data_IF_069853085912
#
_entry.id   IF_069853085912
#
_cell.length_a   1.000
_cell.length_b   1.000
_cell.length_c   1.000
_cell.angle_alpha   90.00
_cell.angle_beta   90.00
_cell.angle_gamma   90.00
#
_symmetry.space_group_name_H-M   'P 1'
#
loop_
_entity.id
_entity.type
_entity.pdbx_description
1 polymer ?
#
# COMPACT_ATOMS: atom_id res chain seq x y z
N UNK A 1 26.03 -34.37 20.37
CA UNK A 1 24.41 -34.71 20.69
C UNK A 1 23.49 -34.31 19.97
N UNK A 2 23.05 -32.89 20.08
CA UNK A 2 22.25 -31.81 19.68
C UNK A 2 21.38 -31.94 17.99
N UNK A 3 22.52 -32.27 17.17
CA UNK A 3 22.13 -32.14 15.96
C UNK A 3 21.39 -33.55 15.71
N UNK A 4 21.23 -34.18 16.27
CA UNK A 4 20.83 -36.01 16.03
C UNK A 4 19.03 -35.66 16.49
N UNK A 5 19.21 -34.56 17.39
CA UNK A 5 17.58 -34.44 17.78
C UNK A 5 17.16 -33.20 16.73
N UNK A 6 17.91 -32.07 16.17
CA UNK A 6 16.83 -30.95 15.63
C UNK A 6 16.16 -31.42 14.11
N UNK A 7 17.03 -32.41 13.89
CA UNK A 7 16.55 -32.96 12.18
C UNK A 7 15.67 -33.30 12.29
N UNK A 8 15.42 -34.88 13.13
CA UNK A 8 13.76 -35.31 13.05
C UNK A 8 12.14 -34.23 13.99
N UNK A 9 12.81 -33.45 14.54
CA UNK A 9 12.11 -32.32 14.80
C UNK A 9 11.88 -31.22 13.89
N UNK A 10 12.83 -30.50 12.82
CA UNK A 10 12.05 -29.95 11.54
C UNK A 10 11.59 -30.44 11.02
N UNK A 11 12.09 -32.21 10.70
CA UNK A 11 11.26 -32.54 9.66
C UNK A 11 9.50 -32.97 10.37
N UNK A 12 9.67 -33.07 11.36
CA UNK A 12 7.93 -33.28 11.75
C UNK A 12 7.08 -32.17 12.30
N UNK A 13 7.77 -31.18 12.04
CA UNK A 13 7.31 -29.82 11.86
C UNK A 13 7.11 -29.24 10.53
N UNK A 14 7.69 -29.59 9.23
CA UNK A 14 7.11 -29.72 7.91
C UNK A 14 6.32 -30.61 7.45
N UNK A 15 6.35 -31.97 8.16
CA UNK A 15 5.07 -32.70 8.11
C UNK A 15 3.51 -32.32 8.53
N UNK A 16 3.76 -31.39 9.49
CA UNK A 16 2.29 -30.60 9.76
C UNK A 16 1.83 -29.55 9.75
N UNK A 17 2.47 -28.94 8.10
CA UNK A 17 1.74 -28.09 7.65
C UNK A 17 1.15 -28.43 6.42
N UNK A 18 0.49 -29.37 6.05
CA UNK A 18 -0.64 -28.92 5.36
C UNK A 18 -2.05 -29.32 5.73
N UNK A 19 -2.85 -28.61 7.27
CA UNK A 19 -4.25 -28.49 7.03
C UNK A 19 -4.92 -27.96 8.19
N UNK A 20 -4.91 -26.61 7.93
CA UNK A 20 -5.62 -25.47 9.06
C UNK A 20 -6.38 -24.42 7.78
N UNK A 21 -7.02 -24.63 6.83
CA UNK A 21 -7.85 -23.49 6.45
C UNK A 21 -8.97 -23.60 7.18
N UNK A 22 -8.84 -23.02 8.78
CA UNK A 22 -10.13 -22.49 9.35
C UNK A 22 -10.52 -21.27 9.33
N UNK A 23 -11.46 -20.96 8.28
CA UNK A 23 -12.42 -19.47 8.17
C UNK A 23 -13.24 -19.26 9.13
N UNK A 24 -12.55 -18.54 9.97
CA UNK A 24 -13.96 -18.43 11.32
C UNK A 24 -13.30 -16.76 11.79
N UNK A 25 -14.54 -15.89 11.76
CA UNK A 25 -14.56 -14.69 12.35
C UNK A 25 -14.69 -14.67 13.67
N UNK A 26 -13.16 -15.05 14.32
CA UNK A 26 -13.05 -14.87 15.86
C UNK A 26 -13.50 -13.66 16.53
N UNK A 27 -14.62 -13.23 17.03
CA UNK A 27 -15.06 -11.77 17.74
C UNK A 27 -13.98 -12.06 18.78
N UNK A 28 -13.00 -11.35 19.00
CA UNK A 28 -12.13 -11.72 20.21
C UNK A 28 -11.74 -10.13 20.91
N UNK A 29 -12.02 -10.71 22.11
CA UNK A 29 -11.71 -9.35 22.91
C UNK A 29 -10.77 -9.52 23.86
N UNK A 30 -9.89 -8.20 23.34
CA UNK A 30 -8.57 -8.75 24.62
C UNK A 30 -9.06 -8.39 25.92
N UNK A 31 -7.83 -9.45 26.70
CA UNK A 31 -8.51 -9.29 28.16
C UNK A 31 -7.12 -8.34 28.59
N UNK A 32 -6.01 -7.93 27.82
CA UNK A 32 -5.12 -7.49 27.95
C UNK A 32 -4.71 -6.28 27.10
N UNK A 33 -4.62 -5.02 26.90
CA UNK A 33 -3.74 -4.13 26.45
C UNK A 33 -2.25 -4.36 26.26
N UNK A 34 -1.99 -4.17 24.64
CA UNK A 34 -0.57 -3.90 24.75
C UNK A 34 0.10 -2.67 24.33
N UNK A 35 0.61 -2.47 25.77
CA UNK A 35 1.77 -1.01 25.43
C UNK A 35 2.05 -0.29 23.93
N UNK A 36 1.39 0.67 23.36
CA UNK A 36 1.51 1.82 22.59
C UNK A 36 0.91 1.22 21.04
N UNK A 37 -0.26 0.28 21.30
CA UNK A 37 -1.40 -0.23 19.97
C UNK A 37 -2.74 -0.05 20.47
N UNK A 38 -3.45 0.15 19.91
CA UNK A 38 -5.05 0.51 20.21
C UNK A 38 -5.59 -0.88 19.61
N UNK A 39 -6.51 -1.37 20.64
CA UNK A 39 -7.38 -2.62 20.51
C UNK A 39 -8.61 -2.32 20.58
N UNK A 40 -8.79 -2.48 19.02
CA UNK A 40 -9.89 -2.72 18.39
C UNK A 40 -10.00 -4.64 18.50
N UNK A 41 -11.35 -4.48 18.68
CA UNK A 41 -11.86 -6.49 19.34
C UNK A 41 -11.57 -6.85 17.87
N UNK A 42 -10.39 -7.39 17.01
CA UNK A 42 -10.44 -8.41 16.22
C UNK A 42 -9.21 -9.06 16.38
N UNK A 43 -9.11 -9.85 16.76
CA UNK A 43 -8.22 -10.80 16.92
C UNK A 43 -6.84 -10.94 15.95
N UNK A 44 -7.02 -10.53 14.53
CA UNK A 44 -6.16 -10.14 13.58
C UNK A 44 -5.41 -9.41 13.69
N UNK A 45 -5.68 -7.58 14.32
CA UNK A 45 -5.12 -6.35 15.06
C UNK A 45 -4.73 -6.76 16.12
N UNK A 46 -4.61 -7.85 16.82
CA UNK A 46 -4.55 -7.95 18.16
C UNK A 46 -3.28 -8.49 17.64
N UNK A 47 -2.68 -9.66 17.11
CA UNK A 47 -2.24 -10.91 16.80
C UNK A 47 -0.61 -9.69 15.86
N UNK A 48 -1.37 -8.60 15.16
CA UNK A 48 -0.32 -7.77 14.11
C UNK A 48 0.33 -6.73 15.93
N UNK A 49 -0.15 -6.42 16.53
CA UNK A 49 0.52 -5.91 17.79
C UNK A 49 1.20 -6.81 18.53
N UNK A 50 0.97 -7.62 18.63
CA UNK A 50 1.58 -8.78 19.37
C UNK A 50 3.39 -8.84 18.77
N UNK A 51 3.14 -9.05 17.38
CA UNK A 51 4.32 -9.32 16.41
C UNK A 51 4.86 -7.82 16.78
N UNK A 52 4.48 -6.90 16.08
CA UNK A 52 4.97 -5.74 15.99
C UNK A 52 5.73 -5.04 17.87
N UNK A 53 5.19 -5.09 18.71
CA UNK A 53 5.83 -5.13 19.74
C UNK A 53 7.04 -6.01 19.91
N UNK A 54 6.56 -6.99 19.93
CA UNK A 54 7.73 -8.18 19.92
C UNK A 54 9.14 -8.47 19.01
N UNK A 55 8.80 -7.40 17.98
CA UNK A 55 10.23 -6.84 17.14
C UNK A 55 11.10 -5.90 18.03
N UNK A 56 9.97 -4.66 18.55
CA UNK A 56 10.82 -3.74 19.20
C UNK A 56 11.22 -4.60 20.93
N UNK A 57 10.95 -4.84 21.40
CA UNK A 57 11.29 -5.57 22.64
C UNK A 57 13.03 -6.58 22.76
N UNK A 58 12.83 -7.25 21.43
CA UNK A 58 14.35 -7.53 20.74
C UNK A 58 14.96 -6.64 20.62
N UNK A 59 14.83 -5.65 20.05
CA UNK A 59 15.55 -4.66 19.62
C UNK A 59 16.31 -4.02 21.23
N UNK A 60 15.11 -3.71 21.87
CA UNK A 60 16.03 -3.03 22.74
C UNK A 60 16.69 -3.81 23.96
N UNK A 61 16.45 -5.17 23.92
CA UNK A 61 16.64 -6.34 24.65
C UNK A 61 18.40 -6.21 24.13
N UNK A 62 18.72 -6.45 22.69
CA UNK A 62 19.76 -6.81 22.32
C UNK A 62 20.86 -5.38 22.64
N UNK A 63 20.00 -4.34 22.65
CA UNK A 63 20.65 -2.99 22.85
C UNK A 63 21.21 -3.16 24.30
N UNK A 64 20.18 -3.47 25.27
CA UNK A 64 21.02 -3.22 26.71
C UNK A 64 22.03 -4.62 27.03
N UNK A 65 21.84 -5.45 26.26
CA UNK A 65 23.00 -6.75 27.00
C UNK A 65 24.74 -6.44 26.27
N UNK A 66 24.46 -5.81 25.02
CA UNK A 66 25.80 -4.82 24.27
C UNK A 66 26.08 -3.93 25.08
N UNK A 67 25.57 -3.01 26.09
CA UNK A 67 25.82 -2.25 26.86
C UNK A 67 26.57 -2.83 28.02
N UNK A 68 25.23 -3.44 28.70
CA UNK A 68 26.10 -4.18 29.66
C UNK A 68 27.32 -5.26 29.65
N UNK A 69 27.57 -6.09 28.16
CA UNK A 69 28.38 -6.63 27.78
C UNK A 69 30.02 -5.72 28.06
N UNK A 70 29.45 -4.41 27.04
CA UNK A 70 30.92 -3.48 27.14
C UNK A 70 31.21 -3.00 28.31
N UNK A 71 30.27 -2.46 29.40
CA UNK A 71 30.89 -1.96 30.61
C UNK A 71 31.56 -3.51 31.43
N UNK A 72 31.02 -4.35 31.22
CA UNK A 72 31.49 -5.59 31.47
C UNK A 72 32.95 -5.51 31.12
N UNK A 73 33.28 -5.36 29.93
CA UNK A 73 34.58 -5.51 29.26
C UNK A 73 35.27 -4.53 29.63
N UNK A 74 34.94 -3.52 29.68
CA UNK A 74 36.14 -1.87 30.33
C UNK A 74 35.99 -2.52 31.93
N UNK A 75 35.55 -3.05 32.77
CA UNK A 75 36.12 -3.16 33.77
C UNK A 75 36.43 -4.59 34.45
N UNK A 76 36.75 -5.58 32.55
CA UNK A 76 37.67 -6.54 32.95
C UNK A 76 39.38 -6.63 33.70
N UNK A 77 39.87 -5.18 34.02
CA UNK A 77 40.84 -4.73 34.02
C UNK A 77 42.14 -5.72 33.88
N UNK A 78 42.18 -6.24 32.35
CA UNK A 78 42.86 -6.90 31.90
C UNK A 78 42.32 -8.77 32.15
N UNK A 79 41.78 -9.25 33.22
CA UNK A 79 41.00 -10.48 33.31
C UNK A 79 40.60 -11.19 32.16
N UNK A 80 41.88 -11.55 31.41
CA UNK A 80 41.15 -12.75 30.31
C UNK A 80 40.14 -13.34 30.38
N UNK A 81 39.42 -14.14 31.67
CA UNK A 81 38.45 -14.90 31.80
C UNK A 81 37.44 -14.20 31.83
N UNK A 82 37.43 -12.95 32.68
CA UNK A 82 35.96 -11.84 32.38
C UNK A 82 35.80 -10.94 31.21
N UNK A 83 36.86 -10.80 30.41
CA UNK A 83 37.05 -10.33 29.29
C UNK A 83 36.37 -11.30 28.47
N UNK A 84 36.19 -12.88 28.60
CA UNK A 84 36.12 -13.47 27.42
C UNK A 84 34.55 -13.42 27.51
N UNK A 85 34.14 -13.53 28.93
CA UNK A 85 32.57 -13.83 29.22
C UNK A 85 32.28 -12.11 29.14
N UNK A 86 32.39 -11.11 29.21
CA UNK A 86 32.01 -10.15 28.23
C UNK A 86 31.63 -10.14 27.03
N UNK A 87 32.84 -10.34 26.39
CA UNK A 87 33.03 -11.01 24.49
C UNK A 87 31.61 -11.84 24.29
N UNK A 88 31.41 -13.07 25.13
CA UNK A 88 30.11 -13.52 24.97
C UNK A 88 29.29 -13.08 25.37
N UNK A 89 28.61 -12.61 25.86
CA UNK A 89 27.32 -11.24 26.51
C UNK A 89 27.08 -10.38 24.53
N UNK A 90 28.24 -9.92 24.53
CA UNK A 90 28.06 -8.97 23.31
C UNK A 90 27.92 -10.11 22.19
N UNK A 91 28.53 -10.88 21.75
CA UNK A 91 28.19 -12.10 21.09
C UNK A 91 27.12 -12.86 20.72
N UNK A 92 26.65 -13.50 21.69
CA UNK A 92 25.15 -13.94 21.97
C UNK A 92 24.27 -12.45 21.41
N UNK A 93 24.32 -11.45 22.00
CA UNK A 93 23.24 -10.29 21.85
C UNK A 93 22.81 -10.20 20.57
N UNK A 94 24.14 -10.19 19.59
CA UNK A 94 24.38 -10.18 17.75
C UNK A 94 23.87 -11.12 17.36
N UNK A 95 24.23 -11.88 17.87
CA UNK A 95 23.65 -13.63 17.10
C UNK A 95 21.68 -13.94 17.46
N UNK A 96 21.37 -13.28 18.80
CA UNK A 96 20.19 -13.15 18.93
C UNK A 96 18.86 -12.04 17.51
N UNK A 97 20.36 -10.57 17.49
CA UNK A 97 19.60 -9.50 16.44
C UNK A 97 19.51 -10.25 15.00
N UNK A 98 20.80 -11.31 14.61
CA UNK A 98 20.99 -11.49 13.65
C UNK A 98 19.80 -12.39 13.27
N UNK A 99 19.75 -13.04 14.50
CA UNK A 99 18.55 -14.56 14.03
C UNK A 99 17.22 -13.76 13.59
N UNK A 100 16.50 -12.93 14.62
CA UNK A 100 15.32 -12.60 13.94
C UNK A 100 15.67 -11.52 12.99
N UNK A 101 16.44 -10.71 12.32
CA UNK A 101 16.90 -10.11 10.45
C UNK A 101 16.56 -11.36 9.65
N UNK A 102 17.73 -11.89 9.72
CA UNK A 102 17.61 -13.65 9.07
C UNK A 102 16.08 -13.82 8.71
N UNK A 103 15.60 -14.40 10.31
CA UNK A 103 14.11 -14.97 10.21
C UNK A 103 13.06 -13.76 9.02
N UNK A 104 13.13 -12.25 9.66
CA UNK A 104 12.42 -11.24 8.84
C UNK A 104 13.03 -11.19 6.91
N UNK A 105 14.46 -11.54 6.42
CA UNK A 105 14.25 -11.51 5.66
C UNK A 105 14.16 -12.80 4.84
N UNK A 106 14.54 -14.08 5.50
CA UNK A 106 13.75 -15.56 4.78
C UNK A 106 12.05 -15.38 4.44
N UNK A 107 11.15 -14.54 5.50
CA UNK A 107 10.19 -14.47 4.93
C UNK A 107 10.08 -13.45 4.49
N UNK A 108 10.08 -12.28 4.02
CA UNK A 108 10.47 -11.00 3.09
C UNK A 108 10.70 -11.73 1.74
N UNK A 109 11.44 -12.64 1.67
CA UNK A 109 12.14 -12.91 0.20
C UNK A 109 11.10 -13.98 -0.42
N UNK A 110 10.50 -14.91 0.77
CA UNK A 110 9.47 -16.08 0.22
C UNK A 110 8.16 -15.08 -0.22
N UNK A 111 7.19 -14.10 0.89
CA UNK A 111 6.50 -13.44 -0.04
C UNK A 111 6.54 -12.10 1.43
N UNK A 112 6.75 -10.98 0.75
CA UNK A 112 6.30 -9.88 1.61
C UNK A 112 4.94 -9.27 2.61
N UNK A 113 4.33 -9.77 1.67
CA UNK A 113 2.78 -10.18 2.65
C UNK A 113 2.94 -10.53 3.80
N UNK A 114 3.88 -11.58 4.13
CA UNK A 114 3.95 -12.60 5.08
C UNK A 114 4.56 -11.50 7.05
N UNK A 115 5.41 -10.67 6.02
CA UNK A 115 6.07 -9.72 7.07
C UNK A 115 4.86 -9.00 7.20
N UNK A 116 3.77 -8.33 6.15
CA UNK A 116 2.86 -7.28 6.32
C UNK A 116 1.64 -7.81 7.28
N UNK A 117 1.72 -9.54 7.80
CA UNK A 117 0.52 -9.47 8.89
C UNK A 117 -0.86 -10.17 8.00
N UNK A 118 -1.29 -8.91 7.05
CA UNK A 118 -2.26 -8.99 5.76
C UNK A 118 -2.74 -10.47 5.91
N UNK A 119 -1.70 -11.41 5.30
CA UNK A 119 -1.79 -12.82 4.55
C UNK A 119 -2.63 -13.87 5.97
N UNK A 120 -2.51 -13.50 7.13
CA UNK A 120 -3.08 -14.39 8.34
C UNK A 120 -4.45 -14.40 8.37
N UNK A 121 -4.60 -12.99 8.09
CA UNK A 121 -6.24 -12.89 8.40
C UNK A 121 -7.03 -11.85 7.20
N UNK A 122 -6.90 -12.33 5.98
CA UNK A 122 -7.68 -11.82 4.17
C UNK A 122 -8.97 -12.85 4.49
N UNK A 123 -9.69 -11.32 4.99
CA UNK A 123 -11.64 -11.46 4.58
C UNK A 123 -11.59 -11.72 3.49
N UNK A 124 -11.41 -12.83 2.99
CA UNK A 124 -12.86 -12.96 1.43
C UNK A 124 -14.43 -13.03 1.89
N UNK A 125 -14.81 -11.56 1.86
CA UNK A 125 -15.65 -11.43 2.10
C UNK A 125 -16.17 -11.34 0.58
N UNK A 126 -17.19 -12.45 0.61
CA UNK A 126 -17.86 -12.90 -0.78
C UNK A 126 -19.57 -12.57 -0.16
N UNK A 127 -20.36 -12.27 -1.45
CA UNK A 127 -22.21 -12.20 -1.60
C UNK A 127 -22.48 -10.47 -1.06
N UNK A 128 -23.69 -10.19 -1.50
CA UNK A 128 -24.27 -10.91 -2.99
C UNK A 128 -25.25 -9.89 -2.84
N UNK A 129 -25.78 -9.16 -4.36
CA UNK A 129 -26.49 -8.71 -5.27
C UNK A 129 -26.82 -9.16 -6.57
N UNK A 130 -27.95 -9.28 -6.78
CA UNK A 130 -28.62 -9.92 -8.57
C UNK A 130 -29.12 -8.60 -9.18
N UNK A 131 -29.00 -8.78 -10.63
CA UNK A 131 -29.39 -7.99 -11.59
C UNK A 131 -28.81 -6.23 -12.28
N UNK A 132 -29.30 -6.01 -13.43
CA UNK A 132 -29.67 -6.63 -13.95
C UNK A 132 -30.23 -5.32 -15.24
N UNK A 133 -29.41 -5.06 -16.57
CA UNK A 133 -29.56 -4.70 -17.57
C UNK A 133 -28.38 -3.91 -18.55
N UNK A 134 -28.57 -4.36 -19.47
CA UNK A 134 -26.77 -3.67 -20.25
C UNK A 134 -27.47 -2.57 -20.97
N UNK A 135 -26.50 -1.78 -21.73
CA UNK A 135 -26.32 -2.15 -23.09
C UNK A 135 -24.96 -2.09 -23.84
N UNK A 136 -24.27 -3.49 -24.03
CA UNK A 136 -22.96 -4.11 -25.02
C UNK A 136 -23.57 -3.46 -26.27
N UNK A 137 -22.53 -3.34 -27.06
CA UNK A 137 -20.85 -3.84 -27.05
C UNK A 137 -20.44 -3.46 -28.55
N UNK A 138 -19.01 -3.50 -28.63
CA UNK A 138 -18.77 -4.60 -30.05
C UNK A 138 -17.28 -5.40 -29.11
N UNK A 139 -17.65 -6.81 -29.62
CA UNK A 139 -16.74 -8.01 -29.97
C UNK A 139 -16.77 -8.26 -31.35
N UNK A 140 -15.96 -9.36 -31.41
CA UNK A 140 -14.76 -9.99 -31.25
C UNK A 140 -13.75 -10.94 -32.69
N UNK A 141 -13.22 -11.38 -33.04
CA UNK A 141 -12.63 -12.13 -31.95
C UNK A 141 -10.95 -12.69 -31.85
N UNK A 142 -10.61 -13.27 -31.01
CA UNK A 142 -8.99 -13.99 -30.99
C UNK A 142 -7.86 -13.93 -30.26
N UNK A 143 -7.80 -14.08 -28.96
CA UNK A 143 -7.07 -15.08 -28.18
C UNK A 143 -7.37 -15.28 -26.69
N UNK A 144 -6.96 -16.47 -26.26
CA UNK A 144 -7.30 -17.13 -24.92
C UNK A 144 -7.17 -16.17 -23.77
N UNK A 145 -7.73 -15.78 -22.61
CA UNK A 145 -7.66 -14.77 -21.59
C UNK A 145 -6.75 -15.81 -20.40
N UNK A 146 -6.00 -15.19 -19.81
CA UNK A 146 -5.42 -15.78 -18.62
C UNK A 146 -6.25 -15.54 -17.28
N UNK A 147 -6.42 -16.24 -16.47
CA UNK A 147 -7.69 -16.84 -15.77
C UNK A 147 -7.10 -15.72 -14.56
N UNK A 148 -8.53 -15.49 -13.84
CA UNK A 148 -8.21 -14.66 -12.43
C UNK A 148 -7.12 -13.43 -11.78
N UNK A 149 -7.54 -12.07 -12.75
CA UNK A 149 -7.46 -11.26 -11.95
C UNK A 149 -8.55 -10.94 -10.88
N UNK A 150 -8.41 -10.87 -9.35
CA UNK A 150 -8.93 -10.72 -8.21
C UNK A 150 -9.57 -9.23 -8.32
N UNK A 151 -10.77 -9.03 -8.09
CA UNK A 151 -11.72 -7.70 -8.16
C UNK A 151 -11.32 -6.48 -6.30
N UNK A 152 -10.92 -5.61 -7.18
CA UNK A 152 -10.47 -4.86 -5.86
C UNK A 152 -11.37 -5.03 -4.82
N UNK A 153 -11.00 -5.20 -3.94
CA UNK A 153 -11.89 -5.15 -2.61
C UNK A 153 -12.40 -2.85 -2.49
N UNK A 154 -13.53 -2.39 -2.79
CA UNK A 154 -13.87 -1.35 -2.44
C UNK A 154 -14.16 -1.23 -0.92
N UNK A 155 -13.73 -0.09 -0.06
CA UNK A 155 -13.73 0.20 0.86
C UNK A 155 -15.05 1.09 1.33
N UNK A 156 -15.61 1.16 2.44
CA UNK A 156 -16.48 1.98 2.77
C UNK A 156 -15.65 3.49 3.45
N UNK A 157 -16.60 4.56 3.17
CA UNK A 157 -15.96 5.85 3.93
C UNK A 157 -16.42 5.89 5.14
N UNK A 158 -15.31 5.66 6.26
CA UNK A 158 -15.72 5.38 7.86
C UNK A 158 -15.71 6.93 8.37
N UNK A 159 -16.44 7.17 9.48
CA UNK A 159 -16.49 8.57 10.07
C UNK A 159 -15.07 9.00 10.37
N UNK A 160 -14.31 8.69 10.50
CA UNK A 160 -13.07 9.01 10.93
C UNK A 160 -12.48 10.16 10.03
N UNK A 161 -12.99 10.42 8.57
CA UNK A 161 -12.87 11.60 8.14
C UNK A 161 -13.89 12.61 8.34
N UNK A 162 -14.79 12.96 8.88
CA UNK A 162 -15.72 13.45 9.23
C UNK A 162 -15.56 14.49 10.40
N UNK A 163 -14.44 14.23 11.35
CA UNK A 163 -13.77 15.70 12.00
C UNK A 163 -12.78 16.43 11.32
N UNK A 164 -12.67 16.34 10.02
CA UNK A 164 -11.93 17.70 9.09
C UNK A 164 -12.53 18.37 8.35
N UNK A 165 -14.19 17.95 8.27
CA UNK A 165 -14.75 18.33 7.28
C UNK A 165 -15.14 20.13 6.88
N UNK A 166 -14.60 20.75 8.04
CA UNK A 166 -14.22 22.18 7.76
C UNK A 166 -12.82 22.48 7.34
N UNK A 167 -12.06 21.70 7.69
CA UNK A 167 -10.25 21.66 6.96
C UNK A 167 -10.74 21.27 5.42
N UNK A 168 -11.38 20.16 4.78
CA UNK A 168 -11.97 20.02 3.59
C UNK A 168 -12.86 21.39 2.57
N UNK A 169 -14.07 21.83 3.52
CA UNK A 169 -14.49 23.30 2.99
C UNK A 169 -13.90 24.17 2.69
N UNK A 170 -12.93 24.41 4.05
CA UNK A 170 -11.88 25.76 3.79
C UNK A 170 -10.83 25.39 2.38
N UNK A 171 -10.48 24.09 2.31
CA UNK A 171 -9.30 24.12 1.21
C UNK A 171 -10.11 24.10 -0.46
N UNK A 172 -11.30 23.47 -0.57
CA UNK A 172 -11.97 23.82 -1.36
C UNK A 172 -13.25 24.57 -1.81
N UNK A 173 -14.00 25.04 -2.71
CA UNK A 173 -15.27 25.81 -2.55
C UNK A 173 -16.59 24.68 -3.36
N UNK A 174 -16.27 23.92 -3.57
CA UNK A 174 -17.11 23.17 -4.29
C UNK A 174 -17.27 22.18 -3.81
N UNK A 175 -18.12 20.50 -3.57
CA UNK A 175 -19.04 19.64 -2.89
C UNK A 175 -18.00 18.95 -3.50
N UNK A 176 -17.93 18.49 -4.78
CA UNK A 176 -17.22 17.88 -5.75
C UNK A 176 -15.23 18.12 -5.48
N UNK A 177 -15.17 18.62 -5.24
CA UNK A 177 -13.55 18.63 -5.19
C UNK A 177 -13.46 18.07 -3.23
N UNK A 178 -14.14 18.72 -2.62
CA UNK A 178 -14.22 18.68 -0.87
C UNK A 178 -14.73 17.05 -1.00
N UNK A 179 -15.11 16.45 -1.17
CA UNK A 179 -15.48 14.66 -1.24
C UNK A 179 -14.26 14.35 -2.18
N UNK A 180 -13.88 14.38 -3.18
CA UNK A 180 -12.58 14.27 -4.10
C UNK A 180 -11.37 14.06 -2.81
N UNK A 181 -11.06 15.53 -2.07
CA UNK A 181 -9.93 15.50 -0.91
C UNK A 181 -10.30 14.13 0.29
N UNK A 182 -11.32 14.25 0.38
CA UNK A 182 -12.28 13.52 1.11
C UNK A 182 -11.56 12.39 1.07
N UNK A 183 -11.90 11.91 -0.04
CA UNK A 183 -11.93 10.30 -1.10
C UNK A 183 -10.33 9.87 -1.04
N UNK A 184 -9.06 10.89 -1.49
CA UNK A 184 -7.76 10.95 -1.14
C UNK A 184 -6.99 10.66 0.46
N UNK A 185 -7.67 11.56 1.36
CA UNK A 185 -7.33 11.21 2.64
C UNK A 185 -7.66 10.05 3.19
N UNK A 186 -9.03 9.33 2.74
CA UNK A 186 -9.43 7.95 3.31
C UNK A 186 -8.87 6.94 2.55
N UNK A 187 -7.99 7.37 0.96
CA UNK A 187 -7.42 6.05 0.33
C UNK A 187 -5.69 6.49 1.42
N UNK A 188 -5.43 7.29 1.30
CA UNK A 188 -3.77 7.75 2.05
C UNK A 188 -3.44 7.33 3.44
N UNK A 189 -4.15 7.84 4.17
CA UNK A 189 -4.18 7.53 5.76
C UNK A 189 -5.49 7.28 6.41
N UNK A 190 -6.60 6.44 5.53
CA UNK A 190 -7.90 5.86 6.66
C UNK A 190 -8.41 7.42 7.18
N UNK A 191 -7.95 8.46 6.99
CA UNK A 191 -8.09 9.42 7.84
C UNK A 191 -7.60 9.55 9.58
N UNK A 192 -6.46 9.08 9.19
CA UNK A 192 -5.38 9.18 10.81
C UNK A 192 -4.08 9.92 10.35
N UNK A 193 -4.28 11.63 11.02
CA UNK A 193 -3.53 12.50 11.00
C UNK A 193 -2.13 11.73 11.53
N UNK A 194 -2.43 10.69 12.32
CA UNK A 194 -0.86 10.20 12.63
C UNK A 194 -0.13 9.28 12.41
N UNK A 195 -0.34 9.47 11.17
CA UNK A 195 0.70 8.86 9.92
C UNK A 195 1.37 9.39 9.64
N UNK A 196 3.07 8.91 10.45
CA UNK A 196 4.80 9.69 9.93
C UNK A 196 4.72 9.24 8.69
N UNK A 197 6.19 9.79 8.38
CA UNK A 197 6.78 9.34 6.86
C UNK A 197 6.39 8.12 6.36
N UNK A 198 5.76 7.96 5.65
CA UNK A 198 5.50 6.37 4.97
C UNK A 198 7.07 5.93 4.24
N UNK A 199 6.73 4.33 3.80
CA UNK A 199 8.15 3.83 3.39
C UNK A 199 8.50 4.17 2.20
N UNK A 200 7.82 5.08 1.56
CA UNK A 200 8.10 6.52 0.23
C UNK A 200 8.04 7.79 0.87
N UNK A 201 8.63 8.25 1.98
CA UNK A 201 8.41 9.93 2.67
C UNK A 201 7.73 10.13 2.49
N UNK A 202 6.48 10.02 2.36
CA UNK A 202 5.02 11.11 2.67
C UNK A 202 4.60 11.06 3.83
N UNK A 203 4.12 12.05 3.88
CA UNK A 203 3.56 12.83 5.67
C UNK A 203 2.52 12.95 5.51
N UNK A 204 1.69 12.65 6.93
CA UNK A 204 0.58 13.35 7.25
C UNK A 204 -0.67 12.69 6.55
N UNK A 205 -2.10 13.56 6.61
CA UNK A 205 -3.11 12.76 6.45
C UNK A 205 -3.16 13.13 5.00
N UNK A 206 -3.26 13.23 4.03
CA UNK A 206 -3.12 13.60 2.90
C UNK A 206 -1.40 12.85 2.05
N UNK A 207 -0.75 12.21 2.67
CA UNK A 207 0.80 11.29 2.43
C UNK A 207 1.32 12.07 1.12
N UNK A 208 1.63 13.61 1.37
CA UNK A 208 2.18 14.51 0.45
C UNK A 208 4.21 14.03 1.34
N UNK A 209 4.85 13.90 -0.45
CA UNK A 209 6.38 14.35 -0.01
C UNK A 209 6.63 15.63 0.49
N UNK A 210 7.71 16.02 1.64
CA UNK A 210 8.14 17.14 1.49
C UNK A 210 8.71 17.85 0.45
N UNK A 211 9.56 17.33 -0.48
CA UNK A 211 10.47 17.62 -1.62
C UNK A 211 8.93 18.59 -2.76
N UNK A 212 8.05 17.27 -2.61
CA UNK A 212 6.43 17.60 -3.72
C UNK A 212 6.11 18.64 -3.24
N UNK A 213 5.77 18.93 -1.65
CA UNK A 213 4.84 20.02 -1.35
C UNK A 213 5.61 21.61 -1.05
N UNK A 214 7.08 21.28 -1.40
CA UNK A 214 7.52 22.36 -0.57
C UNK A 214 7.75 22.81 0.76
N UNK A 215 7.40 21.85 1.98
CA UNK A 215 6.83 22.20 3.06
C UNK A 215 7.66 21.40 3.68
N UNK A 216 7.81 21.22 5.08
CA UNK A 216 8.46 20.31 6.25
C UNK A 216 7.30 19.47 6.60
N UNK A 217 8.03 18.23 7.06
CA UNK A 217 7.33 16.80 7.51
C UNK A 217 6.43 17.48 8.41
N UNK A 218 7.18 18.09 9.23
CA UNK A 218 5.71 18.52 10.72
C UNK A 218 4.91 19.35 10.24
N UNK A 219 5.21 20.71 9.09
CA UNK A 219 4.17 21.04 8.36
C UNK A 219 3.01 20.24 7.81
N UNK A 220 3.53 19.34 6.88
CA UNK A 220 2.55 18.40 5.88
C UNK A 220 1.83 17.40 7.31
N UNK A 221 2.33 17.29 8.35
CA UNK A 221 1.46 16.52 9.58
C UNK A 221 0.51 17.18 9.81
N UNK A 222 0.57 18.85 9.79
CA UNK A 222 -0.83 19.43 10.42
C UNK A 222 -2.00 19.21 9.06
N UNK A 223 -2.82 18.76 9.67
CA UNK A 223 -4.13 18.16 9.01
C UNK A 223 -4.75 19.35 8.09
N UNK A 224 -4.73 20.55 8.56
CA UNK A 224 -5.61 21.57 8.06
C UNK A 224 -3.92 21.70 6.52
N UNK A 225 -3.15 22.31 6.97
CA UNK A 225 -1.85 22.26 5.85
C UNK A 225 -2.03 21.29 4.81
N UNK A 226 -1.98 19.98 5.26
CA UNK A 226 -2.17 18.95 4.90
C UNK A 226 -3.17 18.39 3.54
N UNK A 227 -4.37 19.04 3.94
CA UNK A 227 -5.45 19.43 3.05
C UNK A 227 -5.66 20.78 1.91
N UNK A 228 -5.07 21.59 2.64
CA UNK A 228 -4.55 22.32 1.90
C UNK A 228 -3.39 22.52 0.32
N UNK A 229 -2.75 21.50 0.74
CA UNK A 229 -1.25 21.33 -0.03
C UNK A 229 -2.06 20.39 -1.19
N UNK A 230 -2.50 19.38 -0.65
CA UNK A 230 -3.25 18.34 -1.37
C UNK A 230 -4.38 19.43 -2.92
N UNK A 231 -5.44 20.03 -1.89
CA UNK A 231 -6.26 20.63 -2.78
C UNK A 231 -5.19 21.75 -3.89
N UNK A 232 -4.15 22.34 -3.81
CA UNK A 232 -3.08 23.14 -4.58
C UNK A 232 -2.94 22.18 -5.92
N UNK A 233 -2.15 21.11 -5.14
CA UNK A 233 -1.54 20.02 -5.64
C UNK A 233 -2.17 19.49 -6.97
N UNK A 234 -3.47 18.95 -6.68
CA UNK A 234 -4.70 18.92 -7.46
C UNK A 234 -4.79 20.11 -8.44
N UNK A 235 -4.79 21.24 -8.26
CA UNK A 235 -5.41 22.38 -8.86
C UNK A 235 -3.59 22.36 -10.52
N UNK A 236 -2.31 22.34 -9.70
CA UNK A 236 -1.33 21.79 -10.08
C UNK A 236 -1.50 20.95 -11.68
N UNK A 237 -2.17 19.84 -10.73
CA UNK A 237 -2.35 18.70 -11.91
C UNK A 237 -3.40 18.61 -12.85
N UNK A 238 -4.63 19.13 -12.45
CA UNK A 238 -5.48 19.90 -13.77
C UNK A 238 -4.89 20.53 -14.75
N UNK A 239 -3.48 21.76 -14.36
CA UNK A 239 -2.97 22.62 -15.53
C UNK A 239 -2.28 21.76 -16.21
N UNK A 240 -1.34 20.93 -15.39
CA UNK A 240 -0.63 19.73 -16.15
C UNK A 240 -1.20 18.87 -17.28
N UNK A 241 -1.92 18.45 -16.87
CA UNK A 241 -2.98 17.51 -17.86
C UNK A 241 -3.40 18.31 -18.91
N UNK A 242 -3.88 19.34 -18.95
CA UNK A 242 -4.28 20.23 -19.71
C UNK A 242 -2.89 20.21 -21.37
N UNK A 243 -1.91 20.05 -20.64
CA UNK A 243 -0.77 19.85 -21.80
C UNK A 243 -0.37 19.07 -22.48
N UNK A 244 -1.11 17.91 -22.22
CA UNK A 244 -1.09 16.37 -23.06
C UNK A 244 -2.05 16.88 -24.69
N UNK A 245 -1.69 16.54 -25.72
CA UNK A 245 -2.55 16.54 -26.79
C UNK A 245 -2.82 15.79 -27.74
N UNK A 246 -1.90 14.53 -27.25
CA UNK A 246 -1.79 12.87 -28.05
C UNK A 246 -3.11 12.10 -27.68
N UNK A 247 -3.81 12.37 -26.46
CA UNK A 247 -4.46 11.64 -26.00
C UNK A 247 -5.45 12.72 -25.05
N UNK A 248 -7.14 12.38 -24.95
CA UNK A 248 -7.91 13.21 -24.24
C UNK A 248 -7.10 12.67 -22.30
N UNK A 249 -7.47 13.90 -21.74
CA UNK A 249 -6.99 13.63 -19.86
C UNK A 249 -8.43 14.79 -19.74
N UNK A 250 -8.88 14.17 -18.79
CA UNK A 250 -10.15 14.94 -18.27
C UNK A 250 -9.11 15.53 -16.77
N UNK A 251 -10.17 16.77 -16.78
CA UNK A 251 -9.65 17.67 -15.46
C UNK A 251 -11.35 18.16 -14.40
N UNK A 252 -11.94 17.28 -14.53
CA UNK A 252 -13.02 17.45 -13.79
C UNK A 252 -12.60 16.85 -12.43
N UNK A 253 -13.00 17.18 -11.10
CA UNK A 253 -13.55 16.73 -9.74
C UNK A 253 -14.38 15.54 -9.99
N UNK A 254 -15.60 15.67 -10.49
CA UNK A 254 -16.31 14.75 -10.20
C UNK A 254 -16.65 13.77 -11.13
N UNK A 255 -16.36 12.24 -10.59
CA UNK A 255 -16.57 10.88 -11.32
C UNK A 255 -17.93 11.18 -12.43
N UNK A 256 -17.50 10.75 -13.95
CA UNK A 256 -18.20 10.25 -14.71
C UNK A 256 -19.35 9.31 -14.76
N UNK A 257 -19.68 9.48 -15.62
CA UNK A 257 -21.04 8.10 -15.63
C UNK A 257 -20.36 6.71 -16.57
N UNK A 258 -19.39 6.97 -17.28
CA UNK A 258 -18.82 6.12 -18.22
C UNK A 258 -17.80 5.53 -17.25
N UNK A 259 -17.96 4.04 -17.48
CA UNK A 259 -17.00 3.01 -16.63
C UNK A 259 -16.14 2.29 -17.61
N UNK A 260 -14.88 2.39 -17.15
CA UNK A 260 -13.82 1.78 -17.69
C UNK A 260 -13.53 0.41 -17.04
N UNK A 261 -13.59 -0.70 -17.71
CA UNK A 261 -13.10 -2.27 -17.05
C UNK A 261 -12.26 -3.04 -18.17
N UNK A 262 -11.68 -3.49 -17.04
CA UNK A 262 -9.97 -3.87 -17.35
C UNK A 262 -9.98 -5.71 -17.28
N UNK A 263 -9.00 -6.17 -18.36
CA UNK A 263 -8.76 -7.97 -17.77
C UNK A 263 -8.67 -8.34 -16.84
N UNK A 264 -8.01 -7.62 -15.73
CA UNK A 264 -7.77 -7.65 -14.56
C UNK A 264 -8.33 -7.81 -13.56
N UNK A 265 -10.12 -7.41 -14.06
CA UNK A 265 -10.60 -6.94 -13.16
C UNK A 265 -11.05 -5.74 -12.34
N UNK A 266 -9.80 -4.88 -12.83
CA UNK A 266 -10.12 -3.72 -12.62
C UNK A 266 -11.13 -2.61 -13.26
N UNK A 267 -11.53 -1.81 -12.50
CA UNK A 267 -12.55 -0.97 -13.32
C UNK A 267 -12.82 0.60 -12.65
N UNK A 268 -12.79 1.81 -13.23
CA UNK A 268 -13.06 3.10 -12.54
C UNK A 268 -14.01 3.67 -13.81
N UNK A 269 -14.51 4.64 -13.07
CA UNK A 269 -15.20 5.61 -13.87
C UNK A 269 -14.37 6.96 -14.61
N UNK A 270 -14.95 7.26 -15.95
CA UNK A 270 -13.64 8.74 -16.36
C UNK A 270 -14.27 9.89 -15.53
N UNK A 271 -13.81 10.90 -15.74
CA UNK A 271 -13.68 12.39 -15.84
C UNK A 271 -13.36 12.73 -14.41
N UNK A 272 -13.00 12.04 -13.42
CA UNK A 272 -11.70 12.80 -12.44
C UNK A 272 -10.93 11.45 -12.48
N UNK A 273 -10.64 10.51 -13.13
CA UNK A 273 -9.57 9.44 -13.06
C UNK A 273 -7.99 9.79 -13.46
N UNK A 274 -7.93 10.76 -14.40
CA UNK A 274 -6.29 11.31 -14.85
C UNK A 274 -6.18 11.62 -13.52
N UNK A 275 -7.21 12.52 -13.07
CA UNK A 275 -7.08 13.60 -11.79
C UNK A 275 -6.49 13.21 -10.45
N UNK A 276 -7.17 11.66 -10.48
CA UNK A 276 -6.74 10.80 -9.30
C UNK A 276 -5.58 10.10 -9.38
N UNK A 277 -5.36 9.61 -10.67
CA UNK A 277 -4.12 9.03 -11.03
C UNK A 277 -2.78 10.08 -10.76
N UNK A 278 -3.15 10.87 -11.44
CA UNK A 278 -1.93 12.20 -11.73
C UNK A 278 -1.33 12.43 -9.45
N UNK A 279 -2.21 12.44 -9.07
CA UNK A 279 -2.09 12.72 -7.49
C UNK A 279 -1.13 11.26 -6.99
N UNK A 280 -1.13 10.24 -7.36
CA UNK A 280 -1.22 9.05 -6.92
C UNK A 280 0.25 8.60 -7.63
N UNK A 281 0.37 8.55 -9.25
CA UNK A 281 1.24 8.20 -9.72
C UNK A 281 2.41 9.46 -10.36
N UNK A 282 1.79 11.15 -9.62
CA UNK A 282 2.74 12.10 -10.45
C UNK A 282 1.91 12.67 -11.46
N UNK A 283 1.54 13.44 -12.44
CA UNK A 283 0.82 14.21 -13.60
C UNK A 283 2.24 13.72 -14.79
N UNK A 284 2.95 13.24 -14.81
CA UNK A 284 4.38 13.65 -15.77
C UNK A 284 4.54 12.30 -16.58
N UNK A 285 5.12 12.87 -17.48
CA UNK A 285 5.37 11.69 -18.35
C UNK A 285 6.36 11.05 -18.46
N UNK A 286 7.64 10.99 -17.22
CA UNK A 286 8.65 10.70 -17.22
C UNK A 286 8.51 10.67 -15.34
N UNK A 287 9.02 9.14 -14.75
CA UNK A 287 9.57 9.29 -13.46
C UNK A 287 10.38 8.63 -12.87
N UNK A 288 11.74 9.03 -13.99
CA UNK A 288 13.15 9.57 -13.48
C UNK A 288 13.70 8.77 -15.06
N UNK A 289 15.06 8.40 -14.87
CA UNK A 289 16.02 8.17 -16.00
C UNK A 289 15.12 6.40 -16.23
N UNK A 290 15.39 6.41 -17.49
CA UNK A 290 14.71 4.84 -18.03
C UNK A 290 13.16 4.83 -17.52
N UNK A 291 12.44 5.49 -17.11
CA UNK A 291 11.21 5.18 -16.37
C UNK A 291 10.01 6.11 -16.72
N UNK A 292 8.97 5.61 -17.86
CA UNK A 292 7.95 5.78 -18.00
C UNK A 292 7.05 6.64 -17.00
N UNK A 293 6.49 7.92 -17.31
CA UNK A 293 5.45 8.19 -16.00
C UNK A 293 4.14 7.90 -16.71
N UNK A 294 2.68 8.14 -15.32
CA UNK A 294 1.58 7.54 -15.87
C UNK A 294 1.21 8.26 -16.95
N UNK A 295 1.49 9.22 -17.47
CA UNK A 295 1.10 10.26 -18.63
C UNK A 295 1.85 10.16 -19.98
N UNK A 296 2.89 9.21 -20.20
CA UNK A 296 3.32 9.08 -21.29
C UNK A 296 2.72 8.10 -22.10
N UNK A 297 3.11 8.29 -23.38
CA UNK A 297 1.85 7.47 -24.16
C UNK A 297 2.24 6.16 -24.25
N UNK A 298 1.12 6.06 -24.38
CA UNK A 298 1.39 4.04 -24.47
C UNK A 298 2.04 3.56 -25.57
N UNK A 299 2.85 2.77 -25.41
CA UNK A 299 3.57 1.97 -26.28
C UNK A 299 2.52 0.40 -26.71
N UNK A 300 2.18 -0.40 -25.14
CA UNK A 300 2.01 -1.47 -24.99
C UNK A 300 0.45 -1.33 -25.92
N UNK A 301 -0.60 -0.71 -25.64
CA UNK A 301 -1.77 -0.40 -25.86
C UNK A 301 -1.81 -0.10 -27.71
N UNK A 302 -0.64 0.73 -27.73
CA UNK A 302 -0.57 1.30 -29.58
C UNK A 302 -1.00 -0.19 -30.48
N UNK A 303 -1.87 0.53 -31.54
CA UNK A 303 -2.15 -0.63 -32.33
C UNK A 303 -2.55 -1.77 -32.32
N UNK A 304 -3.32 -1.64 -30.78
CA UNK A 304 -3.56 -3.38 -30.39
C UNK A 304 -5.23 -3.64 -30.50
N UNK A 305 -5.93 -4.72 -30.70
CA UNK A 305 -7.31 -4.12 -31.10
C UNK A 305 -8.48 -4.44 -30.34
N UNK A 306 -9.20 -2.91 -29.96
CA UNK A 306 -10.14 -2.75 -29.34
C UNK A 306 -9.38 -2.13 -28.54
N UNK A 307 -8.27 -1.03 -28.06
CA UNK A 307 -7.49 -0.12 -27.68
C UNK A 307 -7.11 1.48 -27.89
N UNK A 308 -7.54 2.18 -27.68
CA UNK A 308 -7.11 4.15 -28.68
C UNK A 308 -5.87 3.40 -29.07
N UNK A 309 -5.31 4.27 -30.28
CA UNK A 309 -3.87 4.48 -30.98
C UNK A 309 -3.13 5.51 -30.16
N UNK A 310 -3.96 5.96 -28.96
CA UNK A 310 -2.96 6.74 -27.96
C UNK A 310 -3.77 7.03 -26.90
N UNK A 311 -3.05 6.77 -25.89
CA UNK A 311 -3.64 6.77 -24.40
C UNK A 311 -2.25 6.86 -23.65
N UNK A 312 -2.86 7.79 -21.97
CA UNK A 312 -1.60 7.60 -21.00
C UNK A 312 -1.31 5.93 -20.42
N UNK A 313 -0.03 6.20 -20.32
CA UNK A 313 0.40 4.35 -19.69
C UNK A 313 -0.21 4.15 -18.63
N UNK A 314 -1.01 5.10 -17.93
CA UNK A 314 -1.46 4.88 -16.80
C UNK A 314 -2.86 3.43 -16.82
N UNK A 315 -3.77 4.07 -17.77
CA UNK A 315 -4.74 3.27 -18.31
C UNK A 315 -4.66 1.90 -18.79
N UNK A 316 -3.48 1.94 -19.47
CA UNK A 316 -2.98 0.59 -20.23
C UNK A 316 -3.11 -0.81 -19.03
N UNK A 317 -3.62 -2.05 -19.60
CA UNK A 317 -3.66 -2.71 -18.93
C UNK A 317 -2.45 -3.59 -18.55
N UNK A 318 -2.17 -4.87 -17.95
CA UNK A 318 -1.32 -5.54 -18.23
C UNK A 318 -1.56 -6.95 -19.46
N UNK A 319 -0.13 -7.26 -19.87
CA UNK A 319 -0.72 -8.20 -21.06
C UNK A 319 -0.48 -9.39 -20.88
N UNK A 320 -0.92 -10.65 -21.32
CA UNK A 320 -0.77 -11.81 -21.02
C UNK A 320 0.75 -12.37 -22.10
N UNK A 321 1.30 -11.56 -22.98
CA UNK A 321 2.25 -11.80 -23.80
C UNK A 321 3.37 -11.11 -23.14
N UNK A 322 3.37 -10.04 -22.55
CA UNK A 322 4.97 -9.67 -21.19
C UNK A 322 4.58 -8.18 -21.58
N UNK A 323 4.03 -7.80 -22.43
CA UNK A 323 3.89 -6.30 -22.66
C UNK A 323 3.41 -5.49 -21.65
N UNK A 324 4.92 -4.40 -21.11
CA UNK A 324 4.26 -3.97 -20.12
C UNK A 324 4.85 -2.81 -20.23
N UNK A 325 4.14 -1.68 -19.29
CA UNK A 325 4.43 -0.16 -19.50
C UNK A 325 5.01 0.06 -17.89
N UNK A 326 5.40 1.20 -17.71
CA UNK A 326 6.65 1.83 -16.09
C UNK A 326 5.63 0.89 -14.99
N UNK A 327 6.15 1.00 -13.93
CA UNK A 327 7.58 1.15 -13.40
C UNK A 327 8.47 -0.14 -12.85
N UNK A 328 9.65 -0.13 -14.16
CA UNK A 328 10.50 -0.52 -14.18
C UNK A 328 10.00 -2.05 -14.69
N UNK A 329 10.68 -2.73 -16.34
CA UNK A 329 10.74 -3.60 -16.64
C UNK A 329 10.86 -4.80 -16.62
N UNK A 330 9.98 -5.73 -15.37
CA UNK A 330 9.98 -6.86 -15.03
C UNK A 330 9.24 -7.75 -15.53
N UNK A 331 9.84 -8.48 -16.53
CA UNK A 331 8.97 -9.75 -17.47
C UNK A 331 8.79 -10.88 -17.12
N UNK A 332 9.41 -10.92 -15.84
CA UNK A 332 9.28 -12.06 -15.03
C UNK A 332 8.61 -11.98 -13.71
N UNK A 333 8.46 -10.62 -13.17
CA UNK A 333 7.70 -10.41 -11.92
C UNK A 333 6.26 -10.58 -12.00
N UNK A 334 5.14 -11.29 -11.58
CA UNK A 334 3.59 -10.92 -11.70
C UNK A 334 3.28 -10.03 -10.81
N UNK A 335 3.75 -9.59 -9.84
CA UNK A 335 3.41 -8.86 -8.75
C UNK A 335 3.70 -7.10 -9.45
N UNK A 336 4.51 -6.81 -10.50
CA UNK A 336 4.85 -5.45 -11.27
C UNK A 336 4.26 -5.50 -12.47
N UNK A 337 2.64 -4.96 -12.16
CA UNK A 337 1.59 -5.21 -13.29
C UNK A 337 1.21 -3.68 -14.15
N UNK A 338 2.49 -2.83 -14.19
CA UNK A 338 2.72 -1.52 -14.75
C UNK A 338 1.83 -0.41 -13.73
N UNK A 339 1.02 0.54 -14.27
CA UNK A 339 -0.11 1.22 -13.41
C UNK A 339 -0.95 0.88 -12.22
N UNK A 340 -0.82 -0.95 -12.01
CA UNK A 340 -1.93 -1.85 -11.48
C UNK A 340 -2.24 -0.72 -10.50
N UNK A 341 -1.28 -0.61 -9.39
CA UNK A 341 -1.42 0.50 -8.63
C UNK A 341 -2.47 1.42 -8.48
N UNK A 342 -2.09 2.59 -9.53
CA UNK A 342 -2.29 3.38 -9.51
C UNK A 342 -4.30 3.02 -10.27
N UNK A 343 -4.43 2.59 -11.09
CA UNK A 343 -5.52 2.25 -11.53
C UNK A 343 -6.42 1.27 -10.17
N UNK A 344 -5.97 0.46 -9.18
CA UNK A 344 -6.82 0.31 -8.32
C UNK A 344 -6.92 1.54 -7.18
N UNK A 345 -5.93 2.39 -7.02
CA UNK A 345 -6.04 3.71 -6.72
C UNK A 345 -7.00 4.67 -7.02
N UNK A 346 -7.13 4.70 -8.34
CA UNK A 346 -8.42 5.68 -8.73
C UNK A 346 -9.63 5.19 -8.56
N UNK A 347 -9.72 3.65 -8.45
CA UNK A 347 -11.46 3.07 -8.25
C UNK A 347 -12.06 3.38 -6.47
N UNK A 348 -10.80 3.22 -6.00
CA UNK A 348 -11.01 3.04 -4.52
C UNK A 348 -11.30 4.81 -3.97
N UNK A 349 -10.67 5.40 -4.54
CA UNK A 349 -11.31 6.94 -4.21
C UNK A 349 -12.17 7.68 -4.93
N UNK A 350 -12.72 7.15 -6.18
CA UNK A 350 -13.56 7.44 -6.77
C UNK A 350 -15.27 6.79 -5.92
N UNK A 351 -14.46 5.74 -5.26
CA UNK A 351 -15.79 4.95 -4.89
C UNK A 351 -16.11 5.66 -3.35
N UNK A 352 -14.69 6.11 -2.57
CA UNK A 352 -15.12 7.29 -0.68
C UNK A 352 -15.64 8.41 -1.28
N UNK A 353 -15.13 9.20 -2.57
CA UNK A 353 -15.96 10.24 -3.31
C UNK A 353 -17.34 10.17 -3.49
N UNK A 354 -17.75 9.36 -4.27
CA UNK A 354 -19.27 8.97 -4.53
C UNK A 354 -20.14 8.60 -3.12
N UNK A 355 -19.69 7.81 -2.38
CA UNK A 355 -20.17 7.41 -1.15
C UNK A 355 -20.10 8.83 0.01
N UNK A 356 -18.96 9.79 -0.47
CA UNK A 356 -19.19 11.26 0.36
C UNK A 356 -19.93 12.53 -0.34
N UNK A 357 -20.29 12.24 -1.59
CA UNK A 357 -21.43 13.18 -2.55
C UNK A 357 -22.71 12.74 -2.22
N UNK A 358 -23.02 11.72 -1.47
CA UNK A 358 -24.63 10.93 -0.99
C UNK A 358 -25.02 10.82 0.74
N UNK A 359 -23.69 11.80 1.08
CA UNK A 359 -24.23 12.05 2.46
C UNK A 359 -24.78 13.69 1.96
#
# INVERSE_FOLDING_TARGET
>A
MLKKFLLPFFALLFIAMPALDVLASFDYTPMEKIPGVTTDGNFCNYISAVYKFGIWVIGICAMFMIIIGGYMYIMSAGNNASMGKAKGVIFDAIVGLLLAFFSYLILYEINPDLTQINGICGTKGGGAATGGGAPTTPTKPGETPPTTGTPVKLGSLSPACDKYDSQFNSAAPDKETQCLLKGIAMQESGCNSNVGGSNKGAYGLMQIKPDTAGMSASELSDPEKSIKKAAELLKSNQSQLNSYTKFPTSKQTTPGTEKVTFPDGGSYYTGNDDLIASYNGGGGAKAGEGKLGPFAESQACKGRAGYPESMPAWQCPYFADGSVEGEGVHKNNPNKQGYKETRDYVQKVQNYQKQCLAK
#
